data_IF_658815079339
#
_entry.id   IF_658815079339
#
_cell.length_a   1.000
_cell.length_b   1.000
_cell.length_c   1.000
_cell.angle_alpha   90.00
_cell.angle_beta   90.00
_cell.angle_gamma   90.00
#
_symmetry.space_group_name_H-M   'P 1'
#
loop_
_entity.id
_entity.type
_entity.pdbx_description
1 polymer ?
#
# COMPACT_ATOMS: atom_id res chain seq x y z
N UNK A 1 -25.44 -20.36 2.38
CA UNK A 1 -24.93 -19.39 2.62
C UNK A 1 -23.30 -18.89 2.55
N UNK A 2 -23.00 -17.84 2.06
CA UNK A 2 -21.90 -17.71 1.11
C UNK A 2 -21.13 -16.29 2.40
N UNK A 3 -20.19 -16.88 3.05
CA UNK A 3 -19.34 -16.30 3.97
C UNK A 3 -18.07 -15.86 3.12
N UNK A 4 -18.32 -14.34 2.71
CA UNK A 4 -17.57 -13.63 1.94
C UNK A 4 -16.42 -13.01 3.44
N UNK A 5 -15.41 -13.58 2.49
CA UNK A 5 -13.86 -12.70 3.15
C UNK A 5 -13.83 -11.33 2.64
N UNK A 6 -14.88 -10.06 3.45
CA UNK A 6 -14.11 -9.07 3.11
C UNK A 6 -13.17 -8.70 3.73
N UNK A 7 -11.79 -8.18 3.52
CA UNK A 7 -11.40 -6.33 2.60
C UNK A 7 -10.19 -6.55 2.02
N UNK A 8 -10.36 -5.74 0.87
CA UNK A 8 -8.71 -5.77 0.02
C UNK A 8 -7.79 -4.46 1.01
N UNK A 9 -6.55 -4.70 0.25
CA UNK A 9 -5.77 -3.78 1.06
C UNK A 9 -4.95 -3.29 -0.27
N UNK A 10 -4.67 -2.28 -0.42
CA UNK A 10 -3.63 -2.03 -1.74
C UNK A 10 -2.57 -1.32 -1.73
N UNK A 11 -1.69 -1.35 -1.94
CA UNK A 11 -0.17 -0.38 -1.92
C UNK A 11 0.47 -0.10 -2.96
N UNK A 12 0.68 1.25 -2.80
CA UNK A 12 1.38 1.69 -3.79
C UNK A 12 2.16 2.82 -3.49
N UNK A 13 3.38 3.24 -4.06
CA UNK A 13 4.69 3.80 -3.20
C UNK A 13 5.15 4.95 -4.25
N UNK A 14 5.45 6.29 -3.93
CA UNK A 14 6.37 7.17 -4.07
C UNK A 14 6.16 7.72 -5.43
N UNK A 15 5.68 9.09 -5.31
CA UNK A 15 5.97 9.93 -6.33
C UNK A 15 7.41 10.67 -5.39
N UNK A 16 8.39 10.43 -5.97
CA UNK A 16 9.78 10.80 -5.75
C UNK A 16 9.82 12.17 -6.47
N UNK A 17 10.58 13.18 -5.96
CA UNK A 17 11.43 14.23 -5.67
C UNK A 17 10.70 15.65 -6.33
N UNK A 18 9.87 16.19 -5.10
CA UNK A 18 10.27 17.68 -5.35
C UNK A 18 11.86 18.01 -5.89
N UNK A 19 12.51 18.26 -6.89
CA UNK A 19 13.48 18.18 -6.87
C UNK A 19 13.93 19.79 -6.96
N UNK A 20 14.37 20.29 -5.97
CA UNK A 20 15.10 21.59 -5.77
C UNK A 20 14.50 22.03 -4.42
N UNK A 21 13.83 21.55 -3.85
CA UNK A 21 12.54 21.69 -2.40
C UNK A 21 13.82 21.33 -0.96
N UNK A 22 14.57 20.83 -0.87
CA UNK A 22 15.24 20.47 0.13
C UNK A 22 14.82 19.20 0.69
N UNK A 23 13.36 18.79 0.37
CA UNK A 23 13.26 17.84 1.01
C UNK A 23 12.56 16.62 -0.14
N UNK A 24 12.78 15.07 0.41
CA UNK A 24 11.75 14.14 -0.11
C UNK A 24 10.46 13.95 0.55
N UNK A 25 9.57 13.62 -0.27
CA UNK A 25 8.43 13.02 0.01
C UNK A 25 8.26 11.03 -0.77
N UNK A 26 7.69 10.54 0.54
CA UNK A 26 6.94 9.21 -0.19
C UNK A 26 5.58 8.82 0.21
N UNK A 27 4.80 8.60 -0.79
CA UNK A 27 3.41 8.30 -0.49
C UNK A 27 2.85 7.31 -0.63
N UNK A 28 2.22 6.74 0.28
CA UNK A 28 1.63 4.95 0.45
C UNK A 28 -0.03 5.45 -0.28
N UNK A 29 -0.82 5.11 -1.33
CA UNK A 29 -2.06 4.64 -1.74
C UNK A 29 -2.50 3.39 -1.28
N UNK A 30 -3.93 3.44 0.37
CA UNK A 30 -4.46 2.62 0.21
C UNK A 30 -5.92 2.65 -0.55
N UNK A 31 -6.68 1.45 -1.55
CA UNK A 31 -7.39 1.47 -1.52
C UNK A 31 -8.11 0.48 -0.97
N UNK A 32 -8.94 0.79 0.12
CA UNK A 32 -9.84 -0.18 0.63
C UNK A 32 -11.38 -0.19 0.53
N UNK A 33 -12.05 -1.47 0.35
CA UNK A 33 -13.58 -1.34 0.03
C UNK A 33 -14.13 0.11 0.47
N UNK A 34 -14.29 0.42 1.71
CA UNK A 34 -14.78 1.86 2.41
C UNK A 34 -14.15 2.94 2.29
N UNK A 35 -12.84 3.27 1.93
CA UNK A 35 -12.20 4.41 1.71
C UNK A 35 -10.91 4.03 0.88
N UNK A 36 -10.20 5.07 0.07
CA UNK A 36 -9.26 5.29 -0.62
C UNK A 36 -8.06 6.39 0.51
N UNK A 37 -7.40 5.79 0.94
CA UNK A 37 -6.23 6.38 2.04
C UNK A 37 -5.09 6.94 1.36
N UNK A 38 -4.80 7.96 1.41
CA UNK A 38 -3.23 8.52 1.16
C UNK A 38 -2.74 9.20 2.18
N UNK A 39 -1.43 8.47 2.18
CA UNK A 39 -0.52 8.39 3.52
C UNK A 39 0.89 9.12 2.73
N UNK A 40 0.71 10.02 3.33
CA UNK A 40 2.42 10.88 2.95
C UNK A 40 3.52 11.35 4.10
N UNK A 41 4.17 10.69 3.51
CA UNK A 41 5.68 10.70 4.69
C UNK A 41 6.97 11.70 3.99
N UNK A 42 7.88 12.83 4.84
CA UNK A 42 8.61 13.87 4.66
C UNK A 42 9.46 13.53 5.15
N UNK A 43 10.87 13.82 4.31
CA UNK A 43 12.14 13.43 4.87
C UNK A 43 13.11 14.89 4.45
N UNK A 44 14.34 14.31 5.66
CA UNK A 44 15.03 15.85 5.04
C UNK A 44 15.66 16.46 6.66
N UNK A 45 15.70 18.06 6.32
CA UNK A 45 15.67 19.06 7.26
C UNK A 45 14.36 19.33 7.92
N UNK A 46 14.02 19.48 9.37
CA UNK A 46 13.18 20.08 9.82
C UNK A 46 13.03 21.56 9.13
N UNK A 47 11.68 22.10 8.40
CA UNK A 47 11.16 23.03 8.03
C UNK A 47 9.89 23.46 7.77
N UNK A 48 9.54 24.78 7.51
CA UNK A 48 7.93 24.92 6.90
C UNK A 48 7.98 24.68 6.01
N UNK A 49 6.96 23.64 4.91
CA UNK A 49 6.74 23.61 3.63
C UNK A 49 5.21 24.06 2.80
N UNK A 50 5.03 24.88 1.64
CA UNK A 50 3.72 25.04 1.73
C UNK A 50 3.38 23.69 0.71
N UNK A 51 1.83 23.35 1.20
CA UNK A 51 1.17 21.95 0.38
C UNK A 51 -0.39 22.58 0.07
N UNK A 52 -0.43 22.09 -0.78
CA UNK A 52 -2.27 22.87 -1.32
C UNK A 52 -2.55 24.64 -0.70
N UNK A 53 -1.32 25.65 -0.48
CA UNK A 53 -1.71 26.75 0.19
C UNK A 53 -1.84 26.72 1.57
N UNK A 54 -1.63 25.44 2.36
CA UNK A 54 -1.17 25.74 3.45
C UNK A 54 -0.28 25.60 3.98
N UNK A 55 0.94 26.55 4.74
CA UNK A 55 2.25 25.96 5.67
C UNK A 55 1.75 24.64 6.80
N UNK A 56 2.50 23.37 6.36
CA UNK A 56 2.74 22.56 6.70
C UNK A 56 4.03 22.92 7.87
N UNK A 57 4.32 22.86 8.88
CA UNK A 57 5.54 22.87 9.99
C UNK A 57 6.23 21.29 9.81
N UNK A 58 7.22 20.73 9.49
CA UNK A 58 8.17 19.33 9.83
C UNK A 58 9.31 19.99 10.70
N UNK A 59 8.75 18.94 11.42
CA UNK A 59 9.56 18.72 12.71
C UNK A 59 10.27 17.41 13.05
N UNK A 60 11.57 17.14 13.47
CA UNK A 60 11.89 16.46 13.72
C UNK A 60 11.29 15.26 14.72
N UNK A 61 11.32 13.90 14.77
CA UNK A 61 10.88 13.09 15.29
C UNK A 61 10.67 13.07 16.93
N UNK A 62 9.32 12.88 17.08
CA UNK A 62 9.33 13.38 18.82
C UNK A 62 9.35 12.00 19.54
N UNK A 63 9.55 10.86 19.24
CA UNK A 63 9.46 9.45 20.37
C UNK A 63 9.49 8.68 19.16
N UNK A 64 8.82 7.31 19.64
CA UNK A 64 8.36 6.05 18.60
C UNK A 64 6.76 5.81 18.23
N UNK A 65 6.84 5.87 17.25
CA UNK A 65 5.25 5.65 16.33
C UNK A 65 4.84 4.61 15.53
N UNK A 66 4.14 3.97 15.84
CA UNK A 66 4.08 2.75 14.65
C UNK A 66 3.86 2.93 13.43
N UNK A 67 3.49 3.90 13.42
CA UNK A 67 3.56 4.37 11.38
C UNK A 67 5.04 5.28 11.06
N UNK A 68 5.78 5.38 12.10
CA UNK A 68 7.18 6.51 11.66
C UNK A 68 7.95 5.50 10.44
N UNK A 69 8.28 6.00 9.21
CA UNK A 69 8.72 5.86 8.43
C UNK A 69 10.34 5.84 9.26
N UNK A 70 11.81 5.02 8.95
CA UNK A 70 12.73 5.43 9.37
C UNK A 70 13.44 6.93 8.42
N UNK A 71 13.47 7.83 9.48
CA UNK A 71 14.10 9.13 9.13
C UNK A 71 13.15 9.84 8.55
N UNK A 72 11.61 9.36 8.82
CA UNK A 72 10.77 10.94 8.57
C UNK A 72 10.55 11.66 9.48
N UNK A 73 10.17 12.99 9.05
CA UNK A 73 9.39 14.33 9.83
C UNK A 73 8.53 14.26 10.44
N UNK A 74 7.94 14.62 10.97
CA UNK A 74 6.92 14.89 11.78
C UNK A 74 5.92 16.14 11.21
N UNK A 75 4.95 16.18 11.13
CA UNK A 75 4.20 16.98 10.61
C UNK A 75 3.03 17.31 11.39
N UNK A 76 2.51 18.15 12.09
CA UNK A 76 1.22 18.35 12.97
C UNK A 76 1.29 17.49 14.82
N UNK A 77 2.24 16.81 14.64
CA UNK A 77 2.28 16.07 15.61
C UNK A 77 2.34 14.22 15.34
N UNK A 78 2.36 14.31 14.08
CA UNK A 78 2.38 12.58 13.35
C UNK A 78 2.91 12.24 12.62
N UNK A 79 3.84 11.31 12.04
CA UNK A 79 4.99 10.69 11.14
C UNK A 79 4.42 10.47 9.95
N UNK A 80 3.21 10.79 9.40
CA UNK A 80 2.79 10.93 8.03
C UNK A 80 1.15 11.70 7.99
N UNK A 81 1.34 12.64 7.04
CA UNK A 81 0.12 13.00 6.62
C UNK A 81 -0.90 12.51 5.94
N UNK A 82 -2.03 12.34 6.58
CA UNK A 82 -3.14 11.18 6.09
C UNK A 82 -4.31 12.07 5.83
N UNK A 83 -5.02 11.71 4.52
CA UNK A 83 -5.72 12.06 3.31
C UNK A 83 -6.68 11.10 3.34
N UNK A 84 -8.14 11.09 2.92
CA UNK A 84 -8.60 9.86 2.98
C UNK A 84 -9.91 10.77 2.10
N UNK A 85 -10.57 9.34 1.19
CA UNK A 85 -11.29 9.89 -0.18
C UNK A 85 -11.92 8.58 -0.32
N UNK A 86 -13.26 8.66 -0.89
CA UNK A 86 -13.94 7.71 -1.44
C UNK A 86 -13.58 6.52 -1.58
N UNK A 87 -13.92 5.52 -1.20
CA UNK A 87 -13.84 4.14 -2.03
C UNK A 87 -13.69 4.07 -3.80
N UNK A 88 -12.76 3.17 -4.01
CA UNK A 88 -12.61 3.05 -6.12
C UNK A 88 -13.23 2.12 -5.54
N UNK A 89 -13.79 1.66 -7.30
CA UNK A 89 -14.21 0.29 -7.66
C UNK A 89 -13.15 -0.83 -7.61
N UNK A 90 -12.61 -2.09 -7.62
CA UNK A 90 -11.26 -2.58 -7.20
C UNK A 90 -11.12 -2.83 -9.00
N UNK A 91 -9.54 -2.41 -8.50
CA UNK A 91 -8.80 -2.78 -9.69
C UNK A 91 -7.91 -4.14 -9.99
N UNK A 92 -8.13 -4.70 -8.87
CA UNK A 92 -7.77 -6.03 -8.97
C UNK A 92 -8.96 -7.37 -8.62
N UNK A 93 -8.82 -8.19 -8.42
CA UNK A 93 -9.26 -9.18 -8.00
C UNK A 93 -8.75 -10.77 -7.53
N UNK A 94 -8.96 -11.22 -6.74
CA UNK A 94 -8.21 -12.75 -6.20
C UNK A 94 -9.72 -13.42 -5.77
N UNK A 95 -10.03 -14.59 -6.93
CA UNK A 95 -11.26 -15.61 -7.01
C UNK A 95 -10.63 -16.71 -6.39
N UNK A 96 -11.55 -17.41 -5.78
CA UNK A 96 -11.47 -19.16 -6.16
C UNK A 96 -12.05 -19.46 -7.74
N UNK A 97 -10.54 -20.17 -7.92
CA UNK A 97 -11.11 -20.83 -9.42
C UNK A 97 -11.92 -21.90 -9.19
N UNK A 98 -12.00 -22.56 -10.45
CA UNK A 98 -13.39 -23.15 -10.72
C UNK A 98 -13.18 -24.57 -10.26
N UNK A 99 -11.97 -25.21 -10.04
CA UNK A 99 -11.49 -26.28 -9.41
C UNK A 99 -11.16 -26.09 -7.95
N UNK A 100 -11.97 -25.34 -6.98
CA UNK A 100 -12.12 -25.25 -5.74
C UNK A 100 -11.32 -25.05 -4.54
N UNK A 101 -10.09 -25.57 -5.61
CA UNK A 101 -8.81 -25.14 -4.47
C UNK A 101 -7.57 -24.31 -4.68
N UNK A 102 -7.96 -23.72 -6.08
CA UNK A 102 -6.68 -22.82 -7.31
C UNK A 102 -7.37 -21.24 -6.54
N UNK A 103 -6.71 -20.51 -6.58
CA UNK A 103 -6.73 -18.91 -6.64
C UNK A 103 -6.18 -18.65 -8.15
N UNK A 104 -7.06 -17.84 -8.41
CA UNK A 104 -7.41 -17.01 -9.88
C UNK A 104 -7.17 -15.18 -9.45
N UNK A 105 -5.85 -14.91 -9.82
CA UNK A 105 -5.64 -12.99 -10.36
C UNK A 105 -6.51 -12.95 -11.03
N UNK A 106 -7.18 -11.71 -10.91
CA UNK A 106 -7.55 -10.87 -12.91
C UNK A 106 -6.90 -9.33 -12.10
N UNK A 107 -6.51 -9.32 -13.18
CA UNK A 107 -5.73 -7.70 -13.57
C UNK A 107 -7.34 -6.74 -14.14
N UNK A 108 -7.50 -5.61 -13.43
CA UNK A 108 -8.14 -4.79 -14.33
C UNK A 108 -7.14 -2.77 -14.67
N UNK A 109 -6.12 -3.40 -14.21
CA UNK A 109 -5.02 -2.23 -13.71
C UNK A 109 -3.54 -3.13 -13.94
N UNK A 110 -2.45 -2.73 -14.57
CA UNK A 110 -1.21 -3.21 -14.72
C UNK A 110 -0.89 -3.43 -12.59
N UNK A 111 -0.49 -5.01 -12.83
CA UNK A 111 0.07 -5.20 -11.20
C UNK A 111 1.61 -5.32 -11.17
N UNK A 112 2.61 -5.44 -10.33
CA UNK A 112 3.36 -5.30 -10.14
C UNK A 112 3.84 -7.01 -9.44
N UNK A 113 2.83 -7.11 -8.54
CA UNK A 113 2.82 -8.29 -7.81
C UNK A 113 1.85 -8.63 -7.12
N UNK A 114 1.23 -9.62 -7.09
CA UNK A 114 0.13 -9.86 -6.07
C UNK A 114 0.53 -10.79 -4.69
N UNK A 115 1.02 -10.60 -3.35
CA UNK A 115 0.74 -10.95 -2.39
C UNK A 115 -0.36 -11.75 -1.89
N UNK A 116 -0.46 -13.38 -1.03
CA UNK A 116 -1.14 -13.73 0.36
C UNK A 116 -0.74 -13.65 1.67
N UNK A 117 -1.13 -13.16 2.25
CA UNK A 117 -0.89 -13.65 4.01
C UNK A 117 -2.03 -14.58 4.12
N UNK A 118 -1.29 -15.44 4.45
CA UNK A 118 -2.20 -16.87 4.62
C UNK A 118 -2.33 -17.04 6.17
N UNK A 119 -2.18 -16.41 7.10
CA UNK A 119 -1.99 -16.36 8.77
C UNK A 119 -1.01 -17.06 9.07
N UNK A 120 -0.14 -17.57 8.41
CA UNK A 120 1.42 -17.76 8.66
C UNK A 120 2.38 -16.94 8.05
N UNK A 121 2.60 -16.50 7.36
CA UNK A 121 3.33 -15.85 6.52
C UNK A 121 2.85 -15.28 5.19
N UNK A 122 3.73 -14.53 4.53
CA UNK A 122 3.15 -13.85 3.02
C UNK A 122 4.02 -14.93 1.75
N UNK A 123 3.05 -14.86 0.78
CA UNK A 123 3.37 -15.86 -0.38
C UNK A 123 2.99 -15.01 -1.40
N UNK A 124 4.04 -14.97 -2.46
CA UNK A 124 4.12 -13.98 -3.86
C UNK A 124 2.68 -15.27 -4.48
N UNK A 125 1.62 -14.95 -5.08
CA UNK A 125 1.07 -15.31 -6.00
C UNK A 125 1.31 -15.48 -7.20
N UNK A 126 1.63 -14.00 -7.38
CA UNK A 126 1.68 -13.44 -9.05
C UNK A 126 3.13 -12.48 -9.22
N UNK A 127 3.88 -12.78 -10.15
CA UNK A 127 4.72 -11.72 -10.58
C UNK A 127 3.87 -10.74 -11.35
N UNK A 128 4.59 -9.92 -12.28
CA UNK A 128 3.71 -9.39 -13.10
C UNK A 128 2.66 -9.60 -13.78
N UNK A 129 1.29 -8.34 -14.09
CA UNK A 129 0.50 -8.99 -14.35
C UNK A 129 -0.15 -7.67 -15.54
N UNK A 130 -0.50 -7.90 -16.81
CA UNK A 130 -0.76 -6.78 -17.37
C UNK A 130 -2.31 -6.63 -16.98
N UNK A 131 -2.74 -5.30 -17.85
CA UNK A 131 -4.35 -5.36 -17.51
C UNK A 131 -5.65 -6.20 -18.50
N UNK A 132 -5.79 -6.38 -17.66
CA UNK A 132 -6.80 -7.73 -18.31
C UNK A 132 -6.42 -9.32 -18.36
N UNK A 133 -5.31 -9.35 -17.90
CA UNK A 133 -4.61 -10.59 -17.58
C UNK A 133 -5.67 -11.09 -16.26
N UNK A 134 -5.25 -12.60 -16.79
CA UNK A 134 -5.48 -13.65 -15.41
C UNK A 134 -4.66 -14.76 -15.28
N UNK A 135 -4.11 -14.79 -14.25
CA UNK A 135 -3.14 -16.11 -13.78
C UNK A 135 -3.81 -16.73 -12.75
N UNK A 136 -3.93 -18.66 -12.88
CA UNK A 136 -4.13 -19.22 -11.94
C UNK A 136 -3.18 -20.13 -11.43
N UNK A 137 -3.00 -19.67 -9.84
CA UNK A 137 -2.04 -20.12 -9.28
C UNK A 137 -1.66 -21.44 -9.13
N UNK A 138 -0.34 -21.99 -8.88
CA UNK A 138 -0.22 -23.39 -8.74
C UNK A 138 0.97 -23.46 -7.50
N UNK A 139 0.60 -24.64 -6.51
CA UNK A 139 1.57 -24.46 -5.50
C UNK A 139 2.41 -25.42 -5.60
N UNK A 140 3.80 -25.11 -5.10
CA UNK A 140 3.98 -24.66 -4.26
C UNK A 140 4.44 -23.56 -4.38
N UNK A 141 4.63 -22.59 -3.00
CA UNK A 141 4.79 -21.00 -2.96
C UNK A 141 5.62 -21.18 -1.88
N UNK A 142 6.82 -20.70 -1.86
CA UNK A 142 7.92 -20.32 -0.35
C UNK A 142 7.01 -19.13 0.25
N UNK A 143 7.42 -19.26 1.15
CA UNK A 143 7.06 -17.71 1.38
C UNK A 143 7.98 -16.85 1.63
N UNK A 144 7.52 -15.58 1.81
CA UNK A 144 8.65 -14.41 1.41
C UNK A 144 8.32 -12.83 1.40
N UNK A 145 8.91 -12.37 2.86
CA UNK A 145 8.31 -11.30 2.92
C UNK A 145 8.07 -10.04 2.01
N UNK A 146 6.99 -9.38 1.69
CA UNK A 146 6.55 -8.51 0.10
C UNK A 146 8.09 -7.26 0.37
N UNK A 147 8.45 -6.87 -0.55
CA UNK A 147 9.64 -5.98 -0.60
C UNK A 147 8.33 -4.61 -1.84
N UNK A 148 7.77 -3.45 -1.27
CA UNK A 148 6.89 -3.18 -1.93
C UNK A 148 7.34 -2.07 -2.72
N UNK A 149 7.55 -1.47 -4.03
CA UNK A 149 8.21 -0.81 -5.03
C UNK A 149 7.54 0.31 -4.77
N UNK A 150 8.07 1.72 -4.73
CA UNK A 150 9.38 1.59 -4.41
C UNK A 150 9.96 1.72 -2.68
N UNK A 151 9.44 1.53 -2.04
CA UNK A 151 9.64 1.50 -0.39
C UNK A 151 10.68 0.74 -0.19
N UNK A 152 11.73 1.36 0.57
CA UNK A 152 12.41 0.09 1.31
C UNK A 152 12.04 -1.29 1.98
N UNK A 153 12.81 -1.87 2.55
CA UNK A 153 12.19 -3.17 3.59
C UNK A 153 11.81 -2.95 5.13
N UNK A 154 12.09 -1.85 5.44
CA UNK A 154 11.35 -0.57 6.50
C UNK A 154 10.33 -0.60 6.65
N UNK A 155 10.12 0.65 5.21
CA UNK A 155 8.83 1.02 4.97
C UNK A 155 8.09 0.17 4.62
N UNK A 156 7.99 -0.53 3.93
CA UNK A 156 7.40 -1.74 3.47
C UNK A 156 7.04 -2.57 4.48
N UNK A 157 7.55 -2.87 5.53
CA UNK A 157 7.40 -3.80 7.02
C UNK A 157 6.21 -2.60 7.73
N UNK A 158 6.22 -1.74 7.65
CA UNK A 158 5.38 -0.70 8.44
C UNK A 158 4.22 -0.41 7.67
N UNK A 159 3.94 -0.37 7.01
CA UNK A 159 3.23 -0.55 5.84
C UNK A 159 2.11 -2.28 5.96
N UNK A 160 2.71 -3.34 5.90
CA UNK A 160 2.62 -3.97 5.63
C UNK A 160 1.90 -4.27 7.11
N UNK A 161 2.28 -4.06 8.03
CA UNK A 161 1.64 -4.06 9.26
C UNK A 161 0.47 -3.41 9.41
N UNK A 162 0.10 -2.44 8.88
CA UNK A 162 -0.83 -1.26 9.11
C UNK A 162 -2.01 -2.57 8.45
N UNK A 163 -1.60 -2.88 7.08
CA UNK A 163 -2.86 -4.52 6.28
C UNK A 163 -2.91 -5.44 7.26
N UNK A 164 -2.12 -6.04 8.28
CA UNK A 164 -2.58 -6.90 9.10
C UNK A 164 -3.38 -6.71 10.28
N UNK A 165 -2.91 -5.64 10.90
CA UNK A 165 -3.91 -4.83 11.93
C UNK A 165 -5.45 -4.87 11.50
N UNK A 166 -5.47 -4.24 10.31
CA UNK A 166 -6.78 -4.01 10.19
C UNK A 166 -7.73 -4.84 9.64
N UNK A 167 -6.44 -6.13 9.26
CA UNK A 167 -7.34 -7.40 8.68
C UNK A 167 -7.07 -8.21 9.93
N UNK A 168 -6.70 -7.85 11.91
CA UNK A 168 -6.91 -8.74 12.41
C UNK A 168 -6.16 -9.68 12.33
N UNK A 169 -5.34 -9.52 11.66
CA UNK A 169 -4.21 -11.00 11.23
C UNK A 169 -5.19 -12.24 10.31
N UNK A 170 -6.43 -11.92 10.12
CA UNK A 170 -6.77 -13.10 9.05
C UNK A 170 -6.31 -12.65 7.37
N UNK A 171 -6.51 -13.94 6.83
CA UNK A 171 -6.35 -13.82 6.04
C UNK A 171 -6.19 -12.94 4.71
N UNK A 172 -5.31 -11.97 3.62
CA UNK A 172 -5.33 -11.08 2.87
C UNK A 172 -4.69 -10.83 1.92
N UNK A 173 -5.27 -10.76 0.92
CA UNK A 173 -4.57 -10.32 -0.62
C UNK A 173 -4.07 -9.26 -0.69
N UNK A 174 -2.99 -8.52 -1.13
CA UNK A 174 -2.47 -7.28 -1.62
C UNK A 174 -2.23 -7.22 -3.00
N UNK A 175 -2.46 -6.06 -3.63
CA UNK A 175 -2.32 -5.99 -5.11
C UNK A 175 -1.39 -4.92 -5.11
N UNK A 176 -0.22 -5.07 -5.47
CA UNK A 176 0.77 -4.18 -5.54
C UNK A 176 0.95 -3.79 -7.14
N UNK A 177 0.12 -2.69 -7.14
CA UNK A 177 0.01 -2.12 -8.55
C UNK A 177 1.15 -1.24 -9.24
N UNK A 178 1.51 -1.53 -10.61
CA UNK A 178 2.42 -0.66 -11.18
C UNK A 178 2.38 0.68 -10.84
N UNK A 179 1.33 1.59 -11.23
CA UNK A 179 1.43 3.25 -11.27
C UNK A 179 0.23 3.22 -10.27
N UNK A 180 -0.02 4.67 -9.63
CA UNK A 180 -0.84 4.80 -8.80
C UNK A 180 -2.00 5.02 -9.74
N UNK A 181 -3.00 4.38 -9.39
CA UNK A 181 -4.39 5.01 -10.30
C UNK A 181 -4.43 7.05 -10.13
N UNK A 182 -4.36 7.47 -11.16
CA UNK A 182 -4.41 9.06 -11.08
C UNK A 182 -5.40 9.62 -9.65
N UNK A 183 -5.14 10.50 -8.73
CA UNK A 183 -5.59 11.52 -7.64
C UNK A 183 -6.54 11.81 -8.21
N UNK A 184 -7.59 11.49 -7.62
CA UNK A 184 -8.59 12.62 -7.96
C UNK A 184 -8.05 13.88 -7.37
N UNK A 185 -9.05 15.21 -9.02
CA UNK A 185 -8.97 16.43 -8.36
C UNK A 185 -9.57 16.29 -7.04
N UNK A 186 -9.19 16.93 -6.26
CA UNK A 186 -10.27 17.30 -4.83
C UNK A 186 -10.87 18.65 -5.54
#
# INVERSE_FOLDING_TARGET
MRKGLLAALLLLSACQVLEGSGYRVTEVQFLFPEATERWTYFYGEPRVVELDGRPLRLEAPQGENLWAFPGALWVEGSPVLRATYPSRPPVAEAVRGVSGSLLQVRAQAPLLATWLYDGVGWVRLTGSLREGEERTLVQPANYQTPRLFPLTEEESAVVLREVLARRGGKPVVVFELREPPCPLSA
#
